data_IF_671641110133
#
_entry.id   IF_671641110133
#
_cell.length_a   1.000
_cell.length_b   1.000
_cell.length_c   1.000
_cell.angle_alpha   90.00
_cell.angle_beta   90.00
_cell.angle_gamma   90.00
#
_symmetry.space_group_name_H-M   'P 1'
#
loop_
_entity.id
_entity.type
_entity.pdbx_description
1 polymer ?
#
# COMPACT_ATOMS: atom_id res chain seq x y z
N UNK A 1 10.44 7.10 -5.98
CA UNK A 1 10.67 7.16 -4.39
C UNK A 1 10.92 8.56 -3.55
N UNK A 2 11.59 9.27 -4.64
CA UNK A 2 11.32 10.58 -3.77
C UNK A 2 9.98 11.61 -3.73
N UNK A 3 9.33 11.67 -5.26
CA UNK A 3 8.17 12.03 -5.31
C UNK A 3 6.77 11.40 -4.53
N UNK A 4 7.02 10.35 -3.93
CA UNK A 4 6.37 9.32 -3.01
C UNK A 4 6.76 9.93 -1.68
N UNK A 5 8.09 10.33 -1.63
CA UNK A 5 8.15 10.74 -0.08
C UNK A 5 7.71 12.26 0.13
N UNK A 6 8.34 13.18 -1.45
CA UNK A 6 7.36 13.97 -1.09
C UNK A 6 6.24 14.93 -0.74
N UNK A 7 4.99 13.58 -1.71
CA UNK A 7 3.83 13.95 -1.71
C UNK A 7 3.29 13.45 -0.28
N UNK A 8 3.66 12.69 0.83
CA UNK A 8 3.64 12.16 2.14
C UNK A 8 4.06 13.17 3.15
N UNK A 9 5.31 13.94 2.80
CA UNK A 9 5.74 14.83 3.65
C UNK A 9 6.96 14.15 4.57
N UNK A 10 7.69 13.10 3.72
CA UNK A 10 8.24 12.24 4.66
C UNK A 10 9.54 12.74 3.73
N UNK A 11 9.85 13.61 3.21
CA UNK A 11 11.13 14.01 2.62
C UNK A 11 12.38 14.23 3.03
N UNK A 12 12.91 14.29 4.48
CA UNK A 12 13.35 13.68 5.20
C UNK A 12 14.08 12.61 4.98
N UNK A 13 13.36 11.49 4.44
CA UNK A 13 14.21 10.25 4.82
C UNK A 13 14.34 9.80 3.21
N UNK A 14 14.38 10.62 2.19
CA UNK A 14 15.00 10.71 0.92
C UNK A 14 16.21 10.05 1.13
N UNK A 15 17.10 10.83 1.75
CA UNK A 15 18.37 10.24 1.39
C UNK A 15 19.25 9.22 2.48
N UNK A 16 18.32 8.92 3.34
CA UNK A 16 18.44 7.92 4.01
C UNK A 16 17.75 6.30 3.66
N UNK A 17 16.77 6.42 2.54
CA UNK A 17 16.29 5.44 1.74
C UNK A 17 16.95 5.17 0.57
N UNK A 18 17.40 6.26 0.22
CA UNK A 18 18.40 6.15 -1.02
C UNK A 18 19.53 5.73 -0.62
N UNK A 19 20.86 6.08 -0.11
CA UNK A 19 21.58 5.68 0.85
C UNK A 19 21.73 4.11 0.70
N UNK A 20 20.61 3.84 1.53
CA UNK A 20 20.22 2.07 1.36
C UNK A 20 19.92 1.53 0.47
N UNK A 21 19.89 1.88 -0.43
CA UNK A 21 19.52 1.87 -1.82
C UNK A 21 17.75 1.01 -1.62
N UNK A 22 17.42 1.40 -0.83
CA UNK A 22 16.09 1.01 0.03
C UNK A 22 14.75 1.36 -1.42
N UNK A 23 14.24 0.38 -2.39
CA UNK A 23 13.19 0.30 -3.63
C UNK A 23 11.76 0.21 -2.84
N UNK A 24 10.48 0.40 -3.48
CA UNK A 24 9.45 0.61 -3.05
C UNK A 24 8.65 -0.82 -2.66
N UNK A 25 9.33 -1.83 -3.36
CA UNK A 25 9.08 -2.86 -3.47
C UNK A 25 10.14 -3.52 -1.84
N UNK A 26 11.24 -3.32 -1.71
CA UNK A 26 11.79 -3.96 -0.27
C UNK A 26 10.74 -2.91 0.61
N UNK A 27 10.05 -1.66 0.50
CA UNK A 27 9.75 -0.91 1.73
C UNK A 27 8.47 -2.00 1.98
N UNK A 28 7.77 -2.46 0.77
CA UNK A 28 6.62 -3.15 1.30
C UNK A 28 6.86 -4.79 2.04
N UNK A 29 8.19 -5.25 1.77
CA UNK A 29 8.60 -6.48 2.80
C UNK A 29 9.17 -6.29 3.87
N UNK A 30 10.03 -5.10 4.25
CA UNK A 30 10.32 -4.56 5.44
C UNK A 30 9.59 -4.62 6.38
N UNK A 31 10.22 -5.27 7.72
CA UNK A 31 9.59 -5.81 8.81
C UNK A 31 9.09 -4.06 9.78
N UNK A 32 8.75 -4.26 10.60
CA UNK A 32 8.08 -2.52 11.20
C UNK A 32 9.57 -2.29 12.56
N UNK A 33 10.46 -3.40 12.87
CA UNK A 33 11.81 -3.20 13.42
C UNK A 33 12.83 -2.49 12.21
N UNK A 34 12.77 -3.04 10.86
CA UNK A 34 13.53 -2.33 9.90
C UNK A 34 13.37 -1.06 9.57
N UNK A 35 12.02 -0.37 9.54
CA UNK A 35 11.73 0.65 9.39
C UNK A 35 12.05 1.73 10.39
N UNK A 36 12.25 1.43 11.70
CA UNK A 36 12.40 1.74 13.11
C UNK A 36 13.92 2.37 12.72
N UNK A 37 14.70 1.02 12.71
CA UNK A 37 15.90 1.44 12.60
C UNK A 37 16.32 2.88 11.19
N UNK A 38 15.19 2.61 10.23
CA UNK A 38 15.66 4.24 9.45
C UNK A 38 14.76 5.41 9.97
N UNK A 39 14.42 5.31 11.27
CA UNK A 39 14.16 6.31 11.84
C UNK A 39 12.33 6.46 11.24
N UNK A 40 11.79 5.45 10.97
CA UNK A 40 10.69 5.10 10.35
C UNK A 40 9.92 4.77 11.57
N UNK A 41 9.44 5.67 12.61
CA UNK A 41 8.86 5.31 14.05
C UNK A 41 7.39 5.14 14.14
N UNK A 42 7.07 6.33 12.99
CA UNK A 42 5.94 6.70 13.14
C UNK A 42 5.03 5.40 12.36
N UNK A 43 3.68 4.49 13.09
CA UNK A 43 2.74 3.76 12.59
C UNK A 43 2.11 4.20 11.25
N UNK A 44 1.57 5.43 11.54
CA UNK A 44 0.70 6.30 10.56
C UNK A 44 1.24 6.27 8.89
N UNK A 45 2.96 6.61 9.05
CA UNK A 45 3.36 7.53 8.27
C UNK A 45 3.93 6.39 7.29
N UNK A 46 5.02 4.90 8.64
CA UNK A 46 4.94 3.94 7.65
C UNK A 46 4.00 3.16 7.22
N UNK A 47 2.58 3.26 7.07
CA UNK A 47 1.38 2.36 6.45
C UNK A 47 1.19 3.71 5.40
N UNK A 48 0.74 4.81 5.57
CA UNK A 48 1.16 5.67 4.53
C UNK A 48 2.14 5.30 2.93
N UNK A 49 3.34 5.42 3.79
CA UNK A 49 4.63 4.62 2.90
C UNK A 49 4.44 3.65 2.29
N UNK A 50 4.09 2.54 2.86
CA UNK A 50 3.68 1.53 2.28
C UNK A 50 2.70 1.68 1.30
N UNK A 51 1.65 1.57 1.42
CA UNK A 51 0.40 2.19 0.64
C UNK A 51 0.57 3.42 -0.37
N UNK A 52 1.45 4.35 -0.56
CA UNK A 52 1.73 5.01 -1.72
C UNK A 52 3.05 4.47 -2.57
N UNK A 53 3.64 3.60 -2.06
CA UNK A 53 4.63 2.39 -2.50
C UNK A 53 4.04 1.60 -3.49
N UNK A 54 2.85 0.80 -2.71
CA UNK A 54 2.37 -0.45 -3.06
C UNK A 54 1.43 0.48 -4.87
N UNK A 55 1.14 1.92 -4.49
CA UNK A 55 0.35 2.37 -5.34
C UNK A 55 1.44 2.77 -6.80
N UNK A 56 2.15 3.33 -6.48
CA UNK A 56 3.51 3.40 -7.31
C UNK A 56 4.39 2.62 -8.26
N UNK A 57 4.56 1.26 -6.95
CA UNK A 57 5.16 -0.12 -7.56
C UNK A 57 4.12 -0.68 -8.94
N UNK A 58 2.89 -0.19 -8.37
CA UNK A 58 1.68 -1.12 -9.59
C UNK A 58 1.10 0.18 -10.48
N UNK A 59 1.77 1.44 -10.35
CA UNK A 59 1.38 2.23 -11.55
C UNK A 59 2.46 2.15 -13.02
N UNK A 60 2.91 0.82 -13.04
CA UNK A 60 3.04 0.33 -14.50
C UNK A 60 1.94 -0.83 -14.28
N UNK A 61 1.41 -1.24 -14.14
CA UNK A 61 -0.33 -1.55 -14.48
C UNK A 61 -0.18 -0.63 -15.85
N UNK A 62 0.58 -0.65 -17.13
CA UNK A 62 -0.19 -0.44 -18.08
C UNK A 62 -1.77 -0.79 -18.31
N UNK A 63 -2.42 0.50 -18.27
CA UNK A 63 -4.19 0.00 -18.57
C UNK A 63 -3.66 -0.19 -19.93
N UNK A 64 -3.64 -1.49 -20.06
CA UNK A 64 -3.91 -2.33 -21.59
C UNK A 64 -5.55 -1.98 -21.79
N UNK A 65 -5.47 -1.05 -22.61
CA UNK A 65 -6.77 -0.72 -23.63
C UNK A 65 -6.58 -2.49 -23.86
N UNK A 66 -7.23 -3.27 -23.56
CA UNK A 66 -7.28 -4.40 -24.58
C UNK A 66 -8.76 -4.36 -25.38
N UNK A 67 -8.56 -4.03 -25.96
CA UNK A 67 -9.51 -4.09 -27.33
C UNK A 67 -10.59 -5.38 -27.33
N UNK A 68 -11.69 -5.36 -27.28
CA UNK A 68 -13.11 -6.29 -27.13
C UNK A 68 -13.15 -6.76 -26.00
N UNK A 69 -14.16 -6.54 -25.58
CA UNK A 69 -16.03 -6.71 -25.27
C UNK A 69 -16.26 -7.35 -24.03
N UNK A 70 -15.53 -7.46 -23.10
CA UNK A 70 -15.64 -8.34 -21.88
C UNK A 70 -16.13 -6.99 -20.62
N UNK A 71 -17.14 -7.22 -19.63
CA UNK A 71 -16.77 -6.04 -18.63
C UNK A 71 -15.46 -6.30 -17.68
N UNK A 72 -14.97 -4.97 -18.01
CA UNK A 72 -13.49 -4.57 -17.67
C UNK A 72 -13.91 -4.46 -16.19
N UNK A 73 -13.22 -5.89 -15.28
CA UNK A 73 -13.76 -6.49 -13.98
C UNK A 73 -12.51 -5.63 -13.55
N UNK A 74 -12.88 -3.91 -13.54
CA UNK A 74 -11.39 -3.20 -12.57
C UNK A 74 -11.65 -4.13 -11.36
N UNK A 75 -10.37 -4.54 -11.18
CA UNK A 75 -9.69 -5.57 -10.11
C UNK A 75 -9.32 -4.35 -9.59
N UNK A 76 -9.41 -3.39 -8.59
CA UNK A 76 -8.84 -3.38 -7.30
C UNK A 76 -7.96 -3.86 -7.14
N UNK A 77 -6.99 -4.88 -6.95
CA UNK A 77 -6.02 -5.23 -6.10
C UNK A 77 -5.21 -4.90 -5.13
N UNK A 78 -6.38 -5.20 -4.13
CA UNK A 78 -5.78 -5.25 -2.86
C UNK A 78 -5.16 -6.56 -2.51
N UNK A 79 -3.86 -6.55 -2.19
CA UNK A 79 -3.14 -7.32 -1.89
C UNK A 79 -3.52 -8.04 -0.59
N UNK A 80 -3.46 -9.60 -0.34
CA UNK A 80 -3.79 -10.78 0.86
C UNK A 80 -2.90 -9.77 2.02
N UNK A 81 -1.53 -8.82 1.94
CA UNK A 81 -0.79 -8.49 2.87
C UNK A 81 -0.92 -6.99 3.20
N UNK A 82 -1.49 -6.27 2.29
CA UNK A 82 -2.04 -5.42 2.80
C UNK A 82 -3.12 -4.97 3.22
N UNK A 83 -4.31 -5.87 3.21
CA UNK A 83 -5.28 -5.72 3.86
C UNK A 83 -4.82 -6.92 5.48
N UNK A 84 -4.08 -7.56 5.34
CA UNK A 84 -3.23 -8.34 7.22
C UNK A 84 -2.87 -6.95 7.75
N UNK A 85 -1.84 -6.90 7.33
CA UNK A 85 -1.11 -5.47 7.94
C UNK A 85 -2.26 -4.24 8.80
N UNK A 86 -2.91 -3.87 7.40
CA UNK A 86 -4.51 -3.01 8.02
C UNK A 86 -4.80 -3.72 9.27
N UNK A 87 -5.66 -4.66 9.14
CA UNK A 87 -6.48 -5.50 10.08
C UNK A 87 -5.39 -5.56 11.40
N UNK A 88 -4.51 -5.73 11.17
CA UNK A 88 -2.98 -6.28 12.15
C UNK A 88 -2.75 -4.94 13.16
N UNK A 89 -3.38 -3.75 12.22
CA UNK A 89 -3.29 -2.24 13.11
C UNK A 89 -4.33 -1.79 13.17
N UNK A 90 -5.62 -2.24 13.66
CA UNK A 90 -7.09 -2.22 14.08
C UNK A 90 -7.48 -1.03 13.61
N UNK A 91 -7.26 -1.09 11.94
CA UNK A 91 -7.85 -0.26 11.11
C UNK A 91 -9.30 -0.89 10.97
N UNK A 92 -10.12 0.57 11.06
CA UNK A 92 -11.78 -0.39 10.61
C UNK A 92 -11.94 -0.56 9.09
N UNK A 93 -12.58 -1.46 8.64
CA UNK A 93 -13.15 -1.57 7.14
C UNK A 93 -13.24 0.22 6.25
N UNK A 94 -13.74 0.61 6.73
CA UNK A 94 -14.40 2.64 6.91
C UNK A 94 -13.16 2.92 6.55
N UNK A 95 -12.03 2.87 7.46
CA UNK A 95 -10.99 3.61 7.05
C UNK A 95 -9.84 2.62 6.37
N UNK A 96 -10.03 1.58 5.97
CA UNK A 96 -9.39 1.21 5.03
C UNK A 96 -9.77 0.98 3.55
N UNK A 97 -10.83 1.72 3.43
CA UNK A 97 -12.10 1.95 2.16
C UNK A 97 -11.42 3.13 1.96
N UNK A 98 -11.64 3.98 2.84
CA UNK A 98 -10.69 5.11 2.46
C UNK A 98 -9.67 5.64 2.01
N UNK A 99 -9.07 5.23 2.59
CA UNK A 99 -7.18 4.82 2.40
C UNK A 99 -6.69 4.54 1.09
N UNK A 100 -7.31 3.34 0.64
CA UNK A 100 -7.70 2.86 -0.86
C UNK A 100 -8.25 3.05 -1.85
N UNK A 101 -9.11 4.45 -1.30
CA UNK A 101 -10.39 5.17 -2.13
C UNK A 101 -11.18 4.00 -3.04
N UNK A 102 -11.30 3.20 -2.00
CA UNK A 102 -12.45 1.82 -2.55
C UNK A 102 -13.75 1.83 -1.52
N UNK A 103 -14.86 0.91 -2.00
CA UNK A 103 -15.96 1.14 -1.39
C UNK A 103 -15.52 0.04 -0.18
N UNK A 104 -15.80 -0.11 0.99
CA UNK A 104 -16.26 -0.74 2.25
C UNK A 104 -16.91 -2.27 1.72
N UNK A 105 -17.34 -2.47 0.31
CA UNK A 105 -18.01 -3.91 -0.14
C UNK A 105 -16.94 -4.54 -0.77
N UNK A 106 -15.61 -3.19 -1.36
CA UNK A 106 -14.73 -4.33 -1.96
C UNK A 106 -13.63 -4.81 -1.11
N UNK A 107 -13.59 -3.97 0.15
CA UNK A 107 -12.84 -4.42 0.99
C UNK A 107 -13.39 -5.68 1.85
N UNK A 108 -14.73 -5.71 2.29
CA UNK A 108 -15.24 -6.70 2.50
C UNK A 108 -15.27 -8.15 1.65
N UNK A 109 -15.28 -8.02 0.63
CA UNK A 109 -15.01 -8.95 -0.85
C UNK A 109 -13.94 -9.53 -0.75
N UNK A 110 -12.60 -8.88 -0.72
CA UNK A 110 -11.47 -9.16 -0.56
C UNK A 110 -10.85 -10.13 0.78
N UNK A 111 -11.52 -9.55 2.08
CA UNK A 111 -11.25 -9.87 3.29
C UNK A 111 -11.82 -11.40 3.10
N UNK A 112 -13.28 -11.39 2.67
CA UNK A 112 -14.02 -12.72 2.22
C UNK A 112 -13.24 -13.61 1.13
N UNK A 113 -12.36 -13.04 0.50
CA UNK A 113 -11.59 -14.23 -0.50
C UNK A 113 -10.31 -14.65 0.06
N UNK A 114 -10.11 -13.79 1.16
CA UNK A 114 -8.33 -14.43 1.52
C UNK A 114 -8.82 -15.13 2.95
N UNK A 115 -10.15 -14.86 3.72
CA UNK A 115 -10.05 -15.32 4.94
C UNK A 115 -9.74 -14.42 5.98
N UNK A 116 -9.38 -13.35 5.79
CA UNK A 116 -9.59 -12.45 6.69
C UNK A 116 -10.93 -12.26 7.87
N UNK A 117 -10.43 -11.91 9.11
CA UNK A 117 -11.62 -11.45 10.26
C UNK A 117 -10.88 -10.26 10.38
N UNK A 118 -12.06 -9.75 11.08
CA UNK A 118 -11.92 -8.28 11.16
C UNK A 118 -12.29 -8.61 13.07
#
# INVERSE_FOLDING_TARGET
MESILNKLGLQKYVNILSEEKISPDIICDMSLYDMACLGLNNRAEIMNLRTACIHFGNSQVRRDIGSNGGPSRSTFQISKQTLEGLIESDFEVKEIAELLSVSESTVYRRMRMYELKN
#
